data_IF_267926926356
#
_entry.id   IF_267926926356
#
_cell.length_a   1.000
_cell.length_b   1.000
_cell.length_c   1.000
_cell.angle_alpha   90.00
_cell.angle_beta   90.00
_cell.angle_gamma   90.00
#
_symmetry.space_group_name_H-M   'P 1'
#
loop_
_entity.id
_entity.type
_entity.pdbx_description
1 polymer ?
#
# COMPACT_ATOMS: atom_id res chain seq x y z
N UNK A 1 -56.84 -22.91 24.09
CA UNK A 1 -56.48 -22.40 22.56
C UNK A 1 -55.11 -21.63 23.17
N UNK A 2 -55.08 -20.89 24.28
CA UNK A 2 -54.08 -20.19 24.62
C UNK A 2 -52.56 -21.15 24.73
N UNK A 3 -52.19 -22.56 24.67
CA UNK A 3 -51.42 -23.23 24.67
C UNK A 3 -50.55 -23.25 23.14
N UNK A 4 -51.16 -23.82 22.51
CA UNK A 4 -51.19 -23.23 21.11
C UNK A 4 -50.45 -22.04 20.37
N UNK A 5 -50.60 -20.68 20.64
CA UNK A 5 -50.11 -20.00 20.19
C UNK A 5 -48.46 -19.49 21.14
N UNK A 6 -48.68 -20.00 22.36
CA UNK A 6 -47.06 -19.51 22.95
C UNK A 6 -46.23 -20.96 22.26
N UNK A 7 -46.56 -21.66 22.08
CA UNK A 7 -45.92 -22.78 21.37
C UNK A 7 -45.29 -22.47 20.07
N UNK A 8 -46.05 -21.70 19.17
CA UNK A 8 -45.78 -21.22 17.83
C UNK A 8 -44.89 -19.58 17.98
N UNK A 9 -44.88 -19.29 18.97
CA UNK A 9 -44.41 -18.01 19.26
C UNK A 9 -42.74 -18.73 19.81
N UNK A 10 -42.65 -19.35 20.40
CA UNK A 10 -41.49 -20.32 20.93
C UNK A 10 -40.90 -21.01 19.51
N UNK A 11 -41.49 -21.38 18.75
CA UNK A 11 -41.01 -21.85 17.34
C UNK A 11 -40.14 -21.07 16.47
N UNK A 12 -41.03 -19.94 16.49
CA UNK A 12 -40.71 -18.65 15.82
C UNK A 12 -39.21 -17.76 16.35
N UNK A 13 -39.35 -17.74 17.42
CA UNK A 13 -38.18 -16.88 18.27
C UNK A 13 -36.83 -18.01 18.03
N UNK A 14 -37.26 -19.71 18.07
CA UNK A 14 -35.77 -20.60 17.57
C UNK A 14 -35.73 -20.38 16.92
N UNK A 15 -36.42 -20.23 15.73
CA UNK A 15 -36.17 -20.12 13.78
C UNK A 15 -35.36 -18.98 13.91
N UNK A 16 -35.62 -17.69 14.36
CA UNK A 16 -35.35 -16.38 14.02
C UNK A 16 -33.97 -16.48 15.23
N UNK A 17 -33.95 -17.25 16.47
CA UNK A 17 -32.36 -17.41 16.60
C UNK A 17 -31.60 -18.01 16.29
N UNK A 18 -31.89 -19.27 15.71
CA UNK A 18 -30.89 -20.40 14.68
C UNK A 18 -30.35 -19.34 13.54
N UNK A 19 -31.22 -18.92 13.07
CA UNK A 19 -31.07 -17.41 11.67
C UNK A 19 -30.02 -16.45 12.09
N UNK A 20 -29.90 -15.59 13.16
CA UNK A 20 -29.03 -14.60 13.77
C UNK A 20 -27.66 -15.31 14.48
N UNK A 21 -27.54 -16.76 14.66
CA UNK A 21 -26.52 -17.57 14.94
C UNK A 21 -25.97 -17.59 13.81
N UNK A 22 -26.50 -17.89 12.48
CA UNK A 22 -25.89 -18.01 11.41
C UNK A 22 -25.51 -16.87 11.04
N UNK A 23 -26.09 -15.70 11.17
CA UNK A 23 -25.45 -14.56 10.33
C UNK A 23 -24.48 -13.89 11.50
N UNK A 24 -24.16 -14.78 12.67
CA UNK A 24 -22.52 -14.03 13.25
C UNK A 24 -21.99 -15.02 12.94
N UNK A 25 -22.08 -15.91 12.45
CA UNK A 25 -20.78 -17.04 12.61
C UNK A 25 -20.27 -16.33 10.69
N UNK A 26 -21.25 -16.28 10.02
CA UNK A 26 -20.93 -15.57 8.96
C UNK A 26 -20.18 -14.58 8.54
N UNK A 27 -20.47 -13.31 9.80
CA UNK A 27 -19.81 -12.51 10.06
C UNK A 27 -18.71 -12.44 10.22
N UNK A 28 -18.05 -13.30 11.37
CA UNK A 28 -16.75 -13.47 12.11
C UNK A 28 -16.28 -14.53 10.78
N UNK A 29 -16.51 -15.16 9.93
CA UNK A 29 -16.08 -15.71 9.20
C UNK A 29 -15.52 -14.96 8.20
N UNK A 30 -16.19 -14.27 7.37
CA UNK A 30 -15.87 -13.47 6.32
C UNK A 30 -14.99 -12.31 6.91
N UNK A 31 -14.69 -11.84 7.90
CA UNK A 31 -14.04 -11.01 8.97
C UNK A 31 -12.21 -11.11 8.78
N UNK A 32 -12.02 -12.01 8.14
CA UNK A 32 -10.24 -12.87 8.34
C UNK A 32 -10.10 -12.72 6.87
N UNK A 33 -11.14 -12.57 5.83
CA UNK A 33 -10.78 -12.54 4.08
C UNK A 33 -10.44 -10.96 3.76
N UNK A 34 -11.26 -10.03 4.48
CA UNK A 34 -11.25 -8.11 4.78
C UNK A 34 -10.24 -8.49 5.02
N UNK A 35 -9.52 -8.79 5.85
CA UNK A 35 -8.53 -8.33 6.24
C UNK A 35 -6.91 -9.00 5.68
N UNK A 36 -6.89 -10.07 4.97
CA UNK A 36 -5.93 -10.48 3.81
C UNK A 36 -6.27 -9.45 2.98
N UNK A 37 -7.24 -9.04 2.13
CA UNK A 37 -7.36 -7.75 1.14
C UNK A 37 -7.21 -7.31 1.46
N UNK A 38 -7.08 -6.51 2.75
CA UNK A 38 -6.40 -5.00 3.09
C UNK A 38 -4.99 -4.53 2.94
N UNK A 39 -4.11 -6.00 3.30
CA UNK A 39 -2.78 -6.29 3.49
C UNK A 39 -2.21 -6.30 1.85
N UNK A 40 -2.99 -7.06 1.59
CA UNK A 40 -2.59 -7.44 0.02
C UNK A 40 -2.35 -5.99 -0.87
N UNK A 41 -3.71 -4.77 -0.70
CA UNK A 41 -3.56 -3.94 -1.22
C UNK A 41 -2.76 -2.66 -0.73
N UNK A 42 -2.19 -2.83 0.50
CA UNK A 42 -1.57 -2.50 1.38
C UNK A 42 0.01 -2.56 0.16
N UNK A 43 0.48 -4.02 0.29
CA UNK A 43 2.00 -4.49 -0.14
C UNK A 43 2.01 -3.98 -1.93
N UNK A 44 0.18 -3.85 -2.68
CA UNK A 44 0.57 -3.80 -3.76
C UNK A 44 1.17 -2.36 -4.24
N UNK A 45 0.40 -1.62 -3.07
CA UNK A 45 0.47 -0.02 -3.10
C UNK A 45 2.01 0.97 -2.81
N UNK A 46 2.66 -0.03 -1.94
CA UNK A 46 4.17 0.20 -1.01
C UNK A 46 5.17 -0.61 -2.75
N UNK A 47 4.74 -1.32 -3.05
CA UNK A 47 5.43 -2.05 -4.10
C UNK A 47 5.52 -1.25 -5.42
N UNK A 48 4.04 -0.76 -5.91
CA UNK A 48 4.24 0.36 -7.08
C UNK A 48 4.71 1.36 -6.96
N UNK A 49 4.96 2.31 -5.56
CA UNK A 49 5.47 3.20 -5.35
C UNK A 49 7.02 3.28 -5.26
N UNK A 50 7.47 2.12 -4.48
CA UNK A 50 9.13 1.72 -4.55
C UNK A 50 9.54 1.28 -5.68
N UNK A 51 8.85 0.53 -6.98
CA UNK A 51 9.04 -0.09 -8.23
C UNK A 51 8.77 1.33 -8.94
N UNK A 52 8.19 1.99 -8.86
CA UNK A 52 8.19 3.12 -9.81
C UNK A 52 9.91 4.30 -9.52
N UNK A 53 9.71 4.72 -8.32
CA UNK A 53 10.76 5.09 -7.83
C UNK A 53 11.96 5.09 -8.53
N UNK A 54 11.96 3.08 -8.53
CA UNK A 54 13.34 2.34 -8.52
C UNK A 54 13.58 2.26 -9.56
N UNK A 55 12.77 2.15 -10.73
CA UNK A 55 12.94 2.31 -12.26
C UNK A 55 13.12 3.56 -12.77
N UNK A 56 12.75 4.58 -12.38
CA UNK A 56 13.22 6.05 -12.49
C UNK A 56 14.48 6.67 -12.26
N UNK A 57 15.03 5.96 -11.17
CA UNK A 57 16.19 5.87 -11.12
C UNK A 57 17.05 5.34 -11.48
N UNK A 58 16.76 3.84 -11.78
CA UNK A 58 17.44 2.75 -12.83
C UNK A 58 17.35 3.64 -14.25
N UNK A 59 16.35 4.22 -14.59
CA UNK A 59 16.25 5.01 -15.77
C UNK A 59 17.30 5.72 -16.27
N UNK A 60 17.80 6.80 -15.21
CA UNK A 60 18.59 7.82 -14.84
C UNK A 60 20.04 7.26 -15.08
N UNK A 61 20.12 5.91 -14.65
CA UNK A 61 21.27 5.32 -14.51
C UNK A 61 21.59 4.80 -15.89
N UNK A 62 20.97 4.70 -16.30
CA UNK A 62 20.94 4.04 -17.63
C UNK A 62 21.06 5.04 -18.99
N UNK A 63 20.78 5.90 -18.92
CA UNK A 63 20.86 7.31 -19.96
C UNK A 63 21.62 7.87 -20.17
N UNK A 64 21.98 8.57 -21.41
CA UNK A 64 23.15 9.20 -21.46
C UNK A 64 23.45 10.77 -20.76
N UNK A 65 24.42 11.50 -20.67
CA UNK A 65 24.05 12.53 -19.80
C UNK A 65 23.58 13.58 -20.04
N UNK A 66 23.12 14.56 -19.40
CA UNK A 66 22.59 15.92 -20.16
C UNK A 66 20.78 15.30 -20.00
N UNK A 67 20.35 14.34 -19.29
CA UNK A 67 18.75 13.49 -19.45
C UNK A 67 18.52 14.06 -17.96
N UNK A 68 17.43 14.80 -18.38
CA UNK A 68 16.40 15.71 -17.26
C UNK A 68 15.19 15.50 -17.00
N UNK A 69 14.47 14.63 -15.99
CA UNK A 69 12.95 14.74 -15.91
C UNK A 69 12.49 14.85 -14.67
N UNK A 70 10.88 15.16 -14.59
CA UNK A 70 10.26 15.48 -13.42
C UNK A 70 9.67 14.33 -13.25
N UNK A 71 9.09 13.54 -11.99
CA UNK A 71 8.70 12.19 -11.85
C UNK A 71 8.21 12.77 -10.19
N UNK A 72 6.64 12.19 -10.46
CA UNK A 72 5.68 12.61 -9.09
C UNK A 72 5.47 11.17 -8.29
N UNK A 73 5.52 11.37 -6.84
CA UNK A 73 5.68 11.04 -5.61
C UNK A 73 4.60 11.31 -4.75
N UNK A 74 3.32 9.77 -5.21
CA UNK A 74 2.47 10.54 -4.29
C UNK A 74 2.42 10.49 -2.78
N UNK A 75 1.48 11.92 -1.78
CA UNK A 75 1.62 12.46 -0.92
C UNK A 75 1.38 11.31 -0.16
N UNK A 76 0.15 10.51 -0.37
CA UNK A 76 -0.29 9.28 0.49
C UNK A 76 -0.35 8.12 -0.31
N UNK A 77 -0.33 7.20 0.15
CA UNK A 77 -1.05 6.18 -0.47
C UNK A 77 -2.51 5.85 -0.41
N UNK A 78 -3.09 6.12 -0.79
CA UNK A 78 -4.98 6.15 -1.11
C UNK A 78 -5.02 7.61 0.16
N UNK A 79 -5.49 6.59 1.54
CA UNK A 79 -5.44 7.62 3.11
C UNK A 79 -4.44 6.98 3.64
N UNK A 80 -3.26 6.07 3.21
CA UNK A 80 -2.30 5.68 4.23
C UNK A 80 -0.93 6.70 4.41
N UNK A 81 -0.66 7.03 5.43
CA UNK A 81 0.83 7.65 5.36
C UNK A 81 2.18 6.88 5.25
N UNK A 82 3.06 6.98 4.46
CA UNK A 82 3.74 6.35 4.32
C UNK A 82 5.64 7.20 4.14
N UNK A 83 6.69 6.45 4.58
CA UNK A 83 7.78 7.34 4.29
C UNK A 83 8.67 6.65 3.26
N UNK A 84 9.18 7.52 2.81
CA UNK A 84 10.29 7.10 1.45
C UNK A 84 12.03 7.57 1.98
N UNK A 85 12.89 6.80 1.77
CA UNK A 85 13.83 6.85 2.37
C UNK A 85 15.09 6.49 1.37
N UNK A 86 16.02 7.05 1.01
CA UNK A 86 17.43 6.74 -0.02
C UNK A 86 18.61 6.18 1.15
N UNK A 87 19.01 5.22 1.47
CA UNK A 87 20.49 5.41 1.97
C UNK A 87 21.28 4.65 1.05
N UNK A 88 22.40 5.44 0.45
CA UNK A 88 23.70 5.04 -0.04
C UNK A 88 22.59 4.40 -1.19
N UNK A 89 22.63 3.20 -1.60
CA UNK A 89 22.51 2.62 -2.45
C UNK A 89 21.05 1.56 -2.42
N UNK A 90 20.12 1.49 -1.01
CA UNK A 90 19.21 0.99 -1.11
C UNK A 90 17.89 2.31 -0.67
N UNK A 91 16.75 1.96 -1.42
CA UNK A 91 15.58 2.65 -1.53
C UNK A 91 14.74 1.89 -0.39
N UNK A 92 14.18 2.39 0.16
CA UNK A 92 13.04 2.36 1.30
C UNK A 92 11.81 3.20 1.13
N UNK A 93 10.47 2.27 0.73
CA UNK A 93 9.11 3.00 1.28
C UNK A 93 8.75 2.20 2.22
N UNK A 94 8.11 2.51 3.20
CA UNK A 94 7.37 1.89 4.21
C UNK A 94 6.26 2.62 4.96
N UNK A 95 5.08 1.73 4.93
CA UNK A 95 4.52 1.92 5.69
C UNK A 95 4.15 1.64 7.50
N UNK A 96 3.66 1.56 8.02
CA UNK A 96 2.76 1.22 9.41
C UNK A 96 3.12 -0.33 9.27
N UNK A 97 3.00 -0.90 8.81
CA UNK A 97 2.90 -2.73 8.29
C UNK A 97 3.63 -2.92 7.66
N UNK A 98 3.68 -2.59 6.35
CA UNK A 98 4.54 -3.27 5.06
C UNK A 98 5.61 -2.27 4.45
N UNK A 99 6.46 -2.39 4.18
CA UNK A 99 7.88 -2.43 3.72
C UNK A 99 8.51 -2.88 2.11
N UNK A 100 9.07 -1.99 1.14
CA UNK A 100 9.36 -2.58 0.36
C UNK A 100 11.26 -1.43 0.42
N UNK A 101 11.98 -2.76 0.12
CA UNK A 101 13.31 -2.84 0.11
C UNK A 101 13.43 -2.53 -1.60
N UNK A 102 14.36 -1.74 -2.02
CA UNK A 102 15.61 -1.87 -3.20
C UNK A 102 16.62 -1.62 -4.06
N UNK A 103 17.60 -2.35 -4.02
CA UNK A 103 18.90 -1.76 -4.27
C UNK A 103 18.53 -0.72 -5.67
N UNK A 104 19.45 0.46 -5.95
CA UNK A 104 19.25 1.72 -6.70
C UNK A 104 21.19 1.67 -6.64
N UNK A 105 21.04 2.37 -7.90
CA UNK A 105 22.30 3.02 -8.00
C UNK A 105 22.81 4.25 -7.34
N UNK A 106 23.83 4.46 -7.31
CA UNK A 106 23.99 5.92 -6.16
C UNK A 106 23.78 7.27 -6.38
N UNK A 107 22.91 7.96 -6.04
CA UNK A 107 22.54 8.99 -6.52
C UNK A 107 22.73 9.66 -5.20
N UNK A 108 23.00 10.76 -5.74
CA UNK A 108 23.54 12.25 -4.84
C UNK A 108 21.85 13.16 -4.71
N UNK A 109 21.86 13.89 -3.65
CA UNK A 109 20.43 14.03 -3.34
C UNK A 109 19.32 13.29 -2.77
N UNK A 110 18.40 14.43 -2.13
CA UNK A 110 17.11 13.75 -1.49
C UNK A 110 16.40 13.70 -2.16
N UNK A 111 15.30 12.57 -1.72
CA UNK A 111 13.99 11.84 -2.33
C UNK A 111 13.00 12.74 -1.51
N UNK A 112 11.92 13.56 -2.29
CA UNK A 112 10.84 13.86 -1.64
C UNK A 112 9.55 13.47 -2.02
N UNK A 113 8.17 13.51 -1.60
CA UNK A 113 7.23 13.41 -1.61
C UNK A 113 6.68 14.60 -2.89
N UNK A 114 5.97 14.00 -3.58
CA UNK A 114 5.47 15.33 -5.27
C UNK A 114 6.39 15.21 -5.85
N UNK A 115 6.63 16.63 -6.49
CA UNK A 115 7.11 16.55 -7.98
C UNK A 115 9.03 16.23 -7.26
N UNK A 116 9.82 15.66 -8.02
CA UNK A 116 11.11 15.31 -7.96
C UNK A 116 11.67 15.66 -9.42
N UNK A 117 12.73 15.97 -9.51
CA UNK A 117 13.81 15.99 -10.61
C UNK A 117 15.06 14.84 -10.25
N UNK A 118 15.12 14.14 -11.70
CA UNK A 118 16.41 13.13 -11.58
C UNK A 118 17.03 14.13 -13.11
N UNK A 119 18.37 14.10 -12.78
CA UNK A 119 19.34 14.51 -14.21
C UNK A 119 20.52 13.54 -14.16
N UNK A 120 20.95 13.43 -14.86
CA UNK A 120 22.22 12.60 -15.21
C UNK A 120 23.50 13.62 -15.50
N UNK A 121 24.54 13.64 -14.62
CA UNK A 121 25.72 14.87 -15.35
C UNK A 121 26.93 13.81 -14.53
N UNK A 122 27.74 13.90 -15.84
CA UNK A 122 28.93 13.29 -15.78
C UNK A 122 29.11 11.76 -15.35
N UNK A 123 28.10 10.86 -15.45
CA UNK A 123 27.44 9.42 -15.32
C UNK A 123 26.85 9.32 -13.84
N UNK A 124 26.82 10.47 -13.37
CA UNK A 124 25.86 10.33 -11.72
C UNK A 124 24.44 11.03 -11.57
N UNK A 125 23.89 10.61 -10.86
CA UNK A 125 22.27 10.58 -11.04
C UNK A 125 21.92 11.83 -9.92
N UNK A 126 21.75 12.63 -10.03
CA UNK A 126 21.26 13.86 -9.04
C UNK A 126 19.73 13.67 -8.62
N UNK A 127 18.83 13.90 -7.97
CA UNK A 127 18.09 14.17 -7.37
C UNK A 127 17.59 15.41 -6.64
N UNK A 128 16.95 16.30 -7.25
CA UNK A 128 16.77 17.76 -6.73
C UNK A 128 17.57 18.59 -6.34
N UNK A 129 18.55 18.63 -6.94
CA UNK A 129 19.62 19.22 -6.84
C UNK A 129 19.35 20.24 -8.25
N UNK A 130 20.26 21.41 -7.91
CA UNK A 130 20.67 22.71 -9.17
C UNK A 130 21.81 21.72 -10.05
#
# INVERSE_FOLDING_TARGET
>A
MRSKKTQTAIEFIFLVGVAFSLTIIFLVATRSQLKELTTTEEIILVRDVGSKVQNEINLGARVEDGYTRVFEIPQKLETRDYNITINDNILVVATKNEEYVAIIPRVVGNIQKGNNIIKRIEGVVYLNQE
#
